data_IF_905285150356
#
_entry.id   IF_905285150356
#
_cell.length_a   1.000
_cell.length_b   1.000
_cell.length_c   1.000
_cell.angle_alpha   90.00
_cell.angle_beta   90.00
_cell.angle_gamma   90.00
#
_symmetry.space_group_name_H-M   'P 1'
#
loop_
_entity.id
_entity.type
_entity.pdbx_description
1 polymer ?
#
# COMPACT_ATOMS: atom_id res chain seq x y z
N UNK A 1 -52.88 20.70 -70.68
CA UNK A 1 -51.25 19.86 -69.80
C UNK A 1 -50.85 20.53 -68.66
N UNK A 2 -50.57 20.30 -67.69
CA UNK A 2 -49.80 20.52 -66.74
C UNK A 2 -49.12 19.35 -66.05
N UNK A 3 -47.62 20.08 -65.84
CA UNK A 3 -46.12 19.10 -65.51
C UNK A 3 -46.32 19.70 -64.43
N UNK A 4 -46.45 18.18 -63.41
CA UNK A 4 -46.02 18.55 -62.24
C UNK A 4 -44.45 18.19 -62.10
N UNK A 5 -43.40 18.97 -61.47
CA UNK A 5 -42.48 19.05 -60.60
C UNK A 5 -42.29 18.25 -60.07
N UNK A 6 -41.42 16.88 -59.77
CA UNK A 6 -40.88 16.44 -58.53
C UNK A 6 -39.94 17.13 -57.92
N UNK A 7 -40.46 17.47 -56.61
CA UNK A 7 -38.77 17.77 -56.10
C UNK A 7 -38.43 16.81 -55.34
N UNK A 8 -36.99 16.46 -55.84
CA UNK A 8 -36.01 15.66 -54.84
C UNK A 8 -35.65 15.94 -53.63
N UNK A 9 -36.22 15.78 -52.65
CA UNK A 9 -35.61 15.84 -51.23
C UNK A 9 -34.03 15.41 -51.12
N UNK A 10 -33.40 15.83 -51.11
CA UNK A 10 -31.64 15.54 -50.91
C UNK A 10 -31.75 15.44 -49.28
N UNK A 11 -31.80 14.20 -48.82
CA UNK A 11 -31.09 13.90 -47.40
C UNK A 11 -29.72 14.22 -47.34
N UNK A 12 -29.34 15.80 -46.44
CA UNK A 12 -27.69 15.13 -46.26
C UNK A 12 -27.55 14.33 -44.78
N UNK A 13 -27.36 13.18 -45.02
CA UNK A 13 -26.83 12.03 -44.03
C UNK A 13 -25.80 13.04 -42.90
N UNK A 14 -26.62 13.54 -41.95
CA UNK A 14 -25.29 13.74 -40.92
C UNK A 14 -24.47 13.07 -40.62
N UNK A 15 -23.13 12.90 -41.04
CA UNK A 15 -21.77 12.28 -41.02
C UNK A 15 -21.22 12.41 -39.76
N UNK A 16 -22.06 13.57 -38.62
CA UNK A 16 -20.73 14.42 -37.96
C UNK A 16 -20.85 13.91 -36.11
N UNK A 17 -22.15 13.22 -36.35
CA UNK A 17 -22.51 12.70 -34.91
C UNK A 17 -21.87 11.70 -34.01
N UNK A 18 -21.03 10.70 -35.45
CA UNK A 18 -20.83 9.44 -34.78
C UNK A 18 -19.12 9.38 -34.33
N UNK A 19 -18.68 10.98 -34.83
CA UNK A 19 -17.19 11.26 -34.33
C UNK A 19 -17.00 11.17 -33.00
N UNK A 20 -17.91 12.63 -32.63
CA UNK A 20 -17.84 12.75 -31.25
C UNK A 20 -18.06 11.82 -30.17
N UNK A 21 -18.76 10.32 -30.54
CA UNK A 21 -19.11 8.95 -29.65
C UNK A 21 -17.65 8.43 -29.57
N UNK A 22 -17.04 8.31 -30.74
CA UNK A 22 -15.33 7.70 -30.38
C UNK A 22 -14.63 8.71 -29.79
N UNK A 23 -14.83 10.18 -29.74
CA UNK A 23 -13.70 11.11 -29.03
C UNK A 23 -14.23 10.68 -27.29
N UNK A 24 -15.53 10.52 -26.95
CA UNK A 24 -15.95 10.43 -25.72
C UNK A 24 -15.75 9.32 -24.99
N UNK A 25 -15.53 7.92 -26.08
CA UNK A 25 -15.36 6.95 -25.96
C UNK A 25 -13.43 6.58 -25.63
N UNK A 26 -12.78 7.35 -26.26
CA UNK A 26 -11.22 7.28 -26.54
C UNK A 26 -10.95 7.99 -25.17
N UNK A 27 -11.41 9.21 -23.87
CA UNK A 27 -11.41 9.85 -22.88
C UNK A 27 -11.82 9.34 -21.98
N UNK A 28 -12.45 7.85 -21.95
CA UNK A 28 -12.32 7.47 -20.42
C UNK A 28 -11.26 6.26 -20.78
N UNK A 29 -10.84 6.27 -21.67
CA UNK A 29 -9.82 4.63 -21.67
C UNK A 29 -8.44 4.69 -20.77
N UNK A 30 -8.63 6.45 -20.41
CA UNK A 30 -7.04 7.44 -19.76
C UNK A 30 -7.53 7.40 -18.99
N UNK A 31 -8.51 7.30 -17.61
CA UNK A 31 -8.51 7.05 -16.19
C UNK A 31 -7.83 5.61 -15.94
N UNK A 32 -6.83 5.37 -16.13
CA UNK A 32 -6.46 4.20 -15.47
C UNK A 32 -6.23 4.60 -13.63
N UNK A 33 -7.13 3.81 -13.23
CA UNK A 33 -7.53 3.86 -11.68
C UNK A 33 -5.63 3.29 -11.27
N UNK A 34 -5.05 3.93 -10.43
CA UNK A 34 -4.29 4.11 -9.71
C UNK A 34 -4.48 2.78 -8.70
N UNK A 35 -4.33 1.51 -9.06
CA UNK A 35 -4.20 0.43 -8.21
C UNK A 35 -3.24 0.72 -7.62
N UNK A 36 -3.72 1.51 -5.57
CA UNK A 36 -2.98 1.07 -4.71
C UNK A 36 -2.09 -0.38 -4.92
N UNK A 37 -0.76 -0.41 -4.91
CA UNK A 37 -0.23 -1.75 -5.46
C UNK A 37 -0.14 -2.55 -3.95
N UNK A 38 -1.20 -2.94 -3.52
CA UNK A 38 -1.67 -3.56 -2.07
C UNK A 38 -0.55 -4.95 -2.35
N UNK A 39 0.71 -4.72 -1.86
CA UNK A 39 2.08 -5.85 -1.66
C UNK A 39 1.46 -6.40 -0.80
N UNK A 40 1.42 -7.69 -1.14
CA UNK A 40 1.50 -9.53 -0.26
C UNK A 40 2.25 -9.38 1.05
N UNK A 41 1.60 -9.15 2.17
CA UNK A 41 2.52 -9.11 3.56
C UNK A 41 3.75 -9.75 3.66
N UNK A 42 4.03 -11.29 2.46
CA UNK A 42 5.34 -11.60 2.90
C UNK A 42 6.53 -11.05 1.66
N UNK A 43 5.64 -10.59 0.82
CA UNK A 43 6.96 -9.44 -0.17
C UNK A 43 7.25 -8.42 0.55
N UNK A 44 6.11 -7.77 1.08
CA UNK A 44 6.51 -6.77 1.54
C UNK A 44 7.30 -6.78 2.86
N UNK A 45 7.03 -7.86 3.89
CA UNK A 45 7.77 -7.82 4.67
C UNK A 45 9.76 -8.30 4.42
N UNK A 46 9.40 -8.94 3.50
CA UNK A 46 11.11 -9.52 2.52
C UNK A 46 11.75 -8.09 2.49
N UNK A 47 11.18 -7.07 1.77
CA UNK A 47 11.89 -5.73 1.36
C UNK A 47 12.01 -5.07 2.40
N UNK A 48 11.43 -5.30 3.67
CA UNK A 48 11.45 -4.74 4.79
C UNK A 48 13.26 -4.90 5.36
N UNK A 49 13.17 -6.66 5.55
CA UNK A 49 14.21 -7.56 5.52
C UNK A 49 15.49 -6.82 5.18
N UNK A 50 15.23 -6.64 3.65
CA UNK A 50 16.30 -5.78 2.94
C UNK A 50 17.17 -4.90 3.34
N UNK A 51 15.82 -3.57 3.69
CA UNK A 51 16.21 -2.44 4.32
C UNK A 51 16.78 -2.36 5.64
N UNK A 52 16.28 -3.12 6.69
CA UNK A 52 16.85 -3.42 8.03
C UNK A 52 17.51 -5.03 8.39
N UNK A 53 18.35 -5.52 7.92
CA UNK A 53 18.67 -6.62 8.08
C UNK A 53 18.80 -6.99 9.14
N UNK A 54 19.24 -6.45 10.31
CA UNK A 54 19.08 -6.74 12.03
C UNK A 54 17.93 -6.93 12.84
N UNK A 55 16.68 -6.84 11.93
CA UNK A 55 15.17 -6.96 12.54
C UNK A 55 14.70 -7.91 12.71
N UNK A 56 14.63 -8.31 14.19
CA UNK A 56 14.11 -9.81 13.83
C UNK A 56 13.12 -10.26 13.64
N UNK A 57 13.41 -11.68 13.13
CA UNK A 57 12.42 -12.56 12.01
C UNK A 57 11.55 -12.81 12.78
N UNK A 58 12.05 -13.91 13.67
CA UNK A 58 10.85 -14.79 14.33
C UNK A 58 10.07 -15.23 13.41
N UNK A 59 10.33 -16.15 12.62
CA UNK A 59 9.85 -17.02 11.66
C UNK A 59 10.21 -18.77 11.99
N UNK A 60 10.07 -19.20 13.47
CA UNK A 60 11.00 -20.41 14.02
C UNK A 60 9.32 -21.36 14.01
N UNK A 61 8.19 -20.34 13.91
CA UNK A 61 7.22 -21.58 13.95
C UNK A 61 6.29 -22.17 12.75
N UNK A 62 6.11 -23.24 13.62
CA UNK A 62 5.26 -25.03 12.41
C UNK A 62 4.03 -24.62 12.07
N UNK A 63 3.81 -25.23 11.34
CA UNK A 63 2.40 -25.48 10.90
C UNK A 63 1.93 -26.53 11.37
N UNK A 64 0.87 -26.32 11.26
CA UNK A 64 0.09 -27.44 12.31
C UNK A 64 -0.65 -28.83 11.67
N UNK A 65 -0.03 -28.91 10.28
CA UNK A 65 0.22 -30.50 9.15
C UNK A 65 1.58 -30.67 10.01
N UNK A 66 2.21 -30.52 10.57
CA UNK A 66 3.58 -30.80 11.02
C UNK A 66 4.59 -30.84 10.25
N UNK A 67 4.61 -30.51 8.85
CA UNK A 67 5.67 -30.49 7.62
C UNK A 67 6.43 -29.63 7.79
N UNK A 68 6.74 -28.32 8.13
CA UNK A 68 7.52 -27.67 8.04
C UNK A 68 7.36 -25.87 8.63
N UNK A 69 8.34 -24.99 8.49
CA UNK A 69 8.49 -24.13 9.05
C UNK A 69 8.32 -23.34 7.92
N UNK A 70 7.36 -22.18 7.96
CA UNK A 70 7.22 -21.41 6.78
C UNK A 70 8.05 -20.01 6.67
N UNK A 71 9.46 -20.11 6.29
CA UNK A 71 10.29 -19.09 6.21
C UNK A 71 10.22 -17.30 5.86
N UNK A 72 8.70 -17.41 5.37
CA UNK A 72 8.16 -16.25 5.18
C UNK A 72 7.22 -15.79 6.59
N UNK A 73 6.72 -16.90 7.46
CA UNK A 73 5.67 -16.37 8.23
C UNK A 73 6.31 -15.65 9.75
N UNK A 74 6.89 -14.23 9.23
CA UNK A 74 8.21 -13.36 10.13
C UNK A 74 7.48 -12.42 10.78
N UNK A 75 8.04 -11.82 11.87
CA UNK A 75 6.95 -10.96 12.93
C UNK A 75 6.69 -9.74 11.81
N UNK A 76 7.35 -9.51 10.91
CA UNK A 76 7.00 -8.48 10.18
C UNK A 76 5.64 -8.58 8.84
N UNK A 77 5.98 -10.04 8.71
CA UNK A 77 4.72 -10.51 7.84
C UNK A 77 3.19 -10.45 8.68
N UNK A 78 3.45 -10.71 9.89
CA UNK A 78 2.12 -10.91 10.42
C UNK A 78 1.98 -9.49 11.27
N UNK A 79 2.47 -8.89 11.50
CA UNK A 79 2.66 -7.50 11.72
C UNK A 79 1.61 -6.70 10.52
N UNK A 80 2.22 -6.54 9.39
CA UNK A 80 1.58 -6.50 7.96
C UNK A 80 -0.09 -7.21 7.76
N UNK A 81 -0.23 -8.33 8.21
CA UNK A 81 -1.19 -9.14 8.13
C UNK A 81 -2.17 -8.41 9.38
N UNK A 82 -1.66 -8.04 10.61
CA UNK A 82 -2.75 -8.03 11.66
C UNK A 82 -3.36 -6.20 11.54
N UNK A 83 -2.28 -5.39 10.67
CA UNK A 83 -2.90 -4.35 10.30
C UNK A 83 -3.80 -4.33 8.86
N UNK A 84 -3.43 -4.74 7.85
CA UNK A 84 -4.25 -5.19 6.84
C UNK A 84 -5.42 -6.20 7.29
N UNK A 85 -5.58 -7.31 7.16
CA UNK A 85 -6.03 -7.92 7.69
C UNK A 85 -7.47 -8.21 8.72
N UNK A 86 -7.39 -8.00 10.13
CA UNK A 86 -7.33 -7.79 11.49
C UNK A 86 -8.03 -6.84 12.04
N UNK A 87 -7.25 -5.37 11.64
CA UNK A 87 -7.40 -4.18 11.99
C UNK A 87 -8.17 -3.42 10.85
N UNK A 88 -7.82 -4.00 9.37
CA UNK A 88 -8.65 -3.11 8.06
C UNK A 88 -8.25 -1.82 8.07
N UNK A 89 -6.91 -1.60 8.40
CA UNK A 89 -6.30 0.11 8.90
C UNK A 89 -6.00 0.13 7.37
N UNK A 90 -5.79 1.66 6.53
CA UNK A 90 -5.29 2.32 5.34
C UNK A 90 -3.75 2.25 5.53
N UNK A 91 -3.11 1.65 4.68
CA UNK A 91 -1.56 1.32 4.71
C UNK A 91 -0.46 2.58 3.89
N UNK A 92 -1.15 3.58 3.29
CA UNK A 92 -0.24 4.73 3.34
C UNK A 92 0.00 5.37 4.01
N UNK A 93 -0.95 5.23 5.38
CA UNK A 93 -0.80 6.23 6.50
C UNK A 93 0.14 5.90 7.87
N UNK A 94 1.11 6.69 8.01
CA UNK A 94 1.80 6.55 8.64
C UNK A 94 1.45 6.51 9.90
N UNK A 95 0.14 7.25 10.34
CA UNK A 95 -0.35 7.16 11.37
C UNK A 95 -1.16 6.06 11.93
N UNK A 96 -1.41 5.28 11.12
CA UNK A 96 -2.53 4.01 10.90
C UNK A 96 -1.38 2.84 11.27
N UNK A 97 -0.23 2.56 11.15
CA UNK A 97 1.04 1.78 11.44
C UNK A 97 1.36 2.20 12.81
N UNK A 98 1.25 3.50 13.56
CA UNK A 98 1.56 3.98 14.55
C UNK A 98 0.83 3.37 15.79
N UNK A 99 -0.54 3.24 15.21
CA UNK A 99 -2.00 2.70 16.04
C UNK A 99 -1.37 1.28 16.17
N UNK A 100 -1.26 0.67 14.84
CA UNK A 100 -0.87 -0.88 14.94
C UNK A 100 0.41 -1.05 16.01
N UNK A 101 1.42 -0.08 16.14
CA UNK A 101 2.34 -0.06 16.75
C UNK A 101 1.75 -0.15 18.62
N UNK A 102 1.07 0.69 18.26
CA UNK A 102 0.34 0.64 19.44
C UNK A 102 -0.73 -0.33 20.38
N UNK A 103 -1.18 -1.22 19.60
CA UNK A 103 -1.74 -2.37 19.53
C UNK A 103 -0.32 -3.22 20.71
N UNK A 104 0.57 -3.74 19.64
CA UNK A 104 1.34 -4.42 20.03
C UNK A 104 2.06 -3.96 21.53
N UNK A 105 2.22 -2.39 21.47
CA UNK A 105 2.59 -1.91 23.22
C UNK A 105 1.47 -1.71 24.41
N UNK A 106 0.51 -2.37 23.86
CA UNK A 106 -0.91 -2.67 24.70
C UNK A 106 -1.26 -1.01 24.88
N UNK A 107 -1.19 0.03 24.59
CA UNK A 107 -1.58 1.87 24.70
C UNK A 107 -2.75 2.32 24.10
N UNK A 108 -2.97 1.21 22.83
CA UNK A 108 -4.35 1.32 21.86
C UNK A 108 -5.21 0.49 21.95
N UNK A 109 -5.35 -0.79 21.34
CA UNK A 109 -6.56 -1.74 21.49
C UNK A 109 -5.91 -3.11 21.97
N UNK A 110 -6.81 -3.43 22.70
CA UNK A 110 -5.82 -4.92 22.91
C UNK A 110 -6.00 -5.98 22.01
N UNK A 111 -5.30 -6.74 22.21
CA UNK A 111 -4.84 -8.18 20.71
C UNK A 111 -5.74 -9.13 20.67
N UNK A 112 -6.30 -10.08 20.66
CA UNK A 112 -7.03 -11.39 21.01
C UNK A 112 -5.80 -12.25 20.12
N UNK A 113 -5.73 -13.27 20.69
CA UNK A 113 -4.80 -14.59 20.44
C UNK A 113 -5.53 -15.05 19.35
N UNK A 114 -6.81 -15.03 19.40
CA UNK A 114 -7.87 -16.03 18.14
C UNK A 114 -7.42 -15.63 16.83
N UNK A 115 -7.71 -14.15 16.67
CA UNK A 115 -7.68 -13.34 15.76
C UNK A 115 -6.29 -12.61 15.16
N UNK A 116 -4.86 -13.05 16.00
CA UNK A 116 -3.67 -13.11 15.50
C UNK A 116 -3.40 -13.66 14.26
N UNK A 117 -2.76 -13.19 13.80
CA UNK A 117 -2.16 -13.77 12.24
C UNK A 117 -1.47 -14.97 12.58
N UNK A 118 -1.97 -16.36 12.21
CA UNK A 118 -0.86 -17.57 12.08
C UNK A 118 -1.86 -18.30 13.22
N UNK A 119 -2.51 -17.79 14.41
CA UNK A 119 -3.63 -18.32 15.39
C UNK A 119 -4.08 -19.71 14.61
N UNK A 120 -4.95 -19.90 13.49
CA UNK A 120 -5.67 -20.64 12.96
C UNK A 120 -4.45 -21.70 11.98
N UNK A 121 -3.20 -21.42 12.05
CA UNK A 121 -2.64 -22.44 10.80
C UNK A 121 -1.43 -22.49 11.73
N UNK A 122 -0.88 -22.54 12.78
CA UNK A 122 0.51 -22.85 13.86
C UNK A 122 0.69 -23.55 14.55
N UNK A 123 1.11 -24.39 15.13
CA UNK A 123 1.30 -25.16 16.40
C UNK A 123 1.48 -24.16 18.07
N UNK A 124 2.07 -23.02 17.66
CA UNK A 124 1.59 -22.60 18.93
C UNK A 124 1.35 -21.20 18.42
N UNK A 125 0.53 -20.11 18.62
CA UNK A 125 0.32 -19.05 18.74
C UNK A 125 1.56 -17.64 18.69
N UNK A 126 1.88 -17.09 18.00
CA UNK A 126 3.40 -15.92 17.95
C UNK A 126 2.78 -14.91 18.77
N UNK A 127 1.76 -14.40 18.86
CA UNK A 127 1.08 -13.20 19.60
C UNK A 127 2.08 -12.35 20.61
N UNK A 128 2.03 -13.50 21.41
CA UNK A 128 2.96 -13.05 22.82
C UNK A 128 4.31 -12.91 22.59
N UNK A 129 5.31 -13.56 22.09
CA UNK A 129 6.57 -13.47 21.59
C UNK A 129 6.95 -12.36 20.74
N UNK A 130 5.61 -11.90 19.85
CA UNK A 130 5.71 -10.96 18.96
C UNK A 130 5.83 -9.84 19.56
N UNK A 131 4.73 -10.09 20.73
CA UNK A 131 4.79 -8.29 21.12
C UNK A 131 5.63 -7.95 22.27
N UNK A 132 6.16 -9.02 22.80
CA UNK A 132 7.67 -9.02 23.59
C UNK A 132 8.86 -8.61 22.79
N UNK A 133 8.60 -9.22 21.81
CA UNK A 133 9.94 -8.39 20.84
C UNK A 133 10.03 -7.00 20.22
N UNK A 134 8.23 -7.11 19.81
CA UNK A 134 7.84 -5.02 19.59
C UNK A 134 8.48 -4.49 20.88
N UNK A 135 8.22 -5.00 22.01
CA UNK A 135 8.46 -4.04 23.60
C UNK A 135 9.63 -3.71 23.41
N UNK A 136 10.59 -4.89 23.55
CA UNK A 136 11.91 -4.89 23.63
C UNK A 136 13.26 -4.18 22.50
N UNK A 137 12.23 -3.45 21.21
CA UNK A 137 13.03 -2.46 20.55
C UNK A 137 12.78 -1.16 20.98
N UNK A 138 14.10 -0.60 20.70
CA UNK A 138 14.25 0.95 20.79
C UNK A 138 12.83 1.74 20.22
N UNK A 139 12.37 3.25 20.89
CA UNK A 139 11.48 4.04 19.93
C UNK A 139 12.08 4.06 18.82
N UNK A 140 13.65 4.22 18.41
CA UNK A 140 14.01 4.57 16.95
C UNK A 140 13.91 3.53 16.24
N UNK A 141 14.43 2.40 16.47
CA UNK A 141 14.35 0.74 15.96
C UNK A 141 11.70 1.37 15.32
N UNK A 142 11.44 1.09 16.43
CA UNK A 142 9.89 1.14 15.73
C UNK A 142 9.93 2.25 14.83
N UNK A 143 10.18 3.33 14.98
CA UNK A 143 10.02 4.67 14.09
C UNK A 143 10.48 3.86 12.52
N UNK A 144 11.87 3.92 12.49
CA UNK A 144 12.53 3.14 11.16
C UNK A 144 11.39 1.85 10.35
N UNK A 145 10.88 1.33 11.60
CA UNK A 145 10.52 0.16 10.80
C UNK A 145 8.93 0.36 10.18
N UNK A 146 8.55 1.48 10.92
CA UNK A 146 7.12 2.36 10.67
C UNK A 146 7.06 2.89 8.88
N UNK A 147 8.96 3.68 9.20
CA UNK A 147 9.02 4.65 8.32
C UNK A 147 9.32 3.98 6.57
N UNK A 148 9.52 2.81 7.27
CA UNK A 148 9.84 1.60 6.13
C UNK A 148 9.24 0.85 5.29
N UNK A 149 8.39 0.75 6.16
CA UNK A 149 6.47 0.20 5.96
C UNK A 149 5.84 1.04 5.07
N UNK A 150 5.93 2.37 5.61
CA UNK A 150 5.06 3.35 4.57
C UNK A 150 5.54 3.52 3.49
N UNK A 151 6.54 3.85 3.40
CA UNK A 151 7.61 3.98 2.21
C UNK A 151 7.11 2.69 1.26
N UNK A 152 6.51 1.59 1.11
CA UNK A 152 6.71 0.51 0.68
C UNK A 152 4.92 0.91 0.06
N UNK A 153 3.89 1.36 0.78
CA UNK A 153 2.67 1.44 0.74
C UNK A 153 2.70 2.76 0.13
N UNK A 154 3.19 4.23 0.07
CA UNK A 154 3.07 5.29 -0.34
C UNK A 154 3.39 5.37 -1.94
N UNK A 155 2.49 5.21 -2.99
CA UNK A 155 2.79 5.69 -4.50
C UNK A 155 4.01 6.34 -4.70
N UNK A 156 4.53 6.25 -5.09
CA UNK A 156 6.24 7.04 -5.62
C UNK A 156 5.52 7.99 -6.51
N UNK A 157 5.53 9.65 -5.96
CA UNK A 157 5.15 10.63 -6.48
C UNK A 157 6.69 10.87 -7.62
N UNK A 158 6.50 10.68 -8.47
CA UNK A 158 7.80 10.91 -9.50
C UNK A 158 8.11 12.54 -9.37
N UNK A 159 7.75 13.09 -8.48
CA UNK A 159 7.99 14.80 -8.38
C UNK A 159 9.68 14.57 -8.26
N UNK A 160 10.04 15.65 -9.32
CA UNK A 160 11.33 15.75 -9.00
C UNK A 160 11.57 16.88 -7.78
N UNK A 161 12.75 16.30 -7.26
CA UNK A 161 12.34 17.37 -5.63
C UNK A 161 12.95 18.25 -6.43
N UNK A 162 12.32 19.73 -5.38
CA UNK A 162 12.46 21.23 -5.71
C UNK A 162 13.88 21.52 -5.55
N UNK A 163 14.43 21.68 -6.64
CA UNK A 163 16.18 22.01 -6.71
C UNK A 163 16.13 23.42 -5.65
N UNK A 164 16.88 23.03 -4.43
CA UNK A 164 16.91 24.34 -3.86
C UNK A 164 18.03 25.11 -4.55
N UNK A 165 17.65 26.21 -5.52
CA UNK A 165 18.66 26.83 -6.12
C UNK A 165 19.49 27.74 -5.30
N UNK A 166 20.88 27.53 -5.15
CA UNK A 166 21.42 28.43 -4.03
C UNK A 166 21.13 29.75 -3.91
N UNK A 167 20.77 30.38 -3.30
CA UNK A 167 20.31 31.71 -2.95
C UNK A 167 21.85 32.45 -3.73
N UNK A 168 22.07 33.52 -4.37
CA UNK A 168 23.05 34.76 -4.72
C UNK A 168 23.35 35.23 -3.55
N UNK A 169 24.68 35.20 -3.06
CA UNK A 169 25.41 35.31 -2.10
C UNK A 169 25.46 36.84 -2.28
N UNK A 170 24.71 37.53 -1.71
CA UNK A 170 25.04 38.90 -1.21
C UNK A 170 26.36 39.44 -0.78
N UNK A 171 27.44 40.27 -2.10
CA UNK A 171 28.94 41.03 -1.60
C UNK A 171 28.41 41.51 -0.36
N UNK A 172 29.48 41.48 0.63
CA UNK A 172 29.24 42.79 1.85
C UNK A 172 29.61 43.94 1.33
N UNK A 173 29.35 44.88 2.06
CA UNK A 173 29.80 46.52 2.10
C UNK A 173 31.34 46.54 2.45
N UNK A 174 31.57 47.17 1.48
CA UNK A 174 33.16 47.98 1.91
C UNK A 174 33.27 48.93 2.85
#
# INVERSE_FOLDING_TARGET
>A
MRSRGYRRHRQTKNRLGKWWLWLLLLSVALISPAFAQTYRPEVAAASVYQQIPDFPKANQYRLKDGKEVDPNNTLVSRLIRYHQDVKKRPTPYRLDWQLTMGDYLGVNEQMLAERYPGAGLLTSSPMEADIQLIRQLSRSQRSQLIDVIVSLYTPQSNTPSPQVNPTPRVPAPT
#
